data_IF_926721382458
#
_entry.id   IF_926721382458
#
_cell.length_a   1.000
_cell.length_b   1.000
_cell.length_c   1.000
_cell.angle_alpha   90.00
_cell.angle_beta   90.00
_cell.angle_gamma   90.00
#
_symmetry.space_group_name_H-M   'P 1'
#
loop_
_entity.id
_entity.type
_entity.pdbx_description
1 polymer ?
#
# COMPACT_ATOMS: atom_id res chain seq x y z
N UNK A 1 -3.84 5.96 6.96
CA UNK A 1 -2.57 5.52 7.92
C UNK A 1 -3.13 6.32 9.11
N UNK A 2 -3.18 5.56 10.37
CA UNK A 2 -2.65 6.23 11.82
C UNK A 2 -1.63 5.37 12.27
N UNK A 3 -0.97 6.35 13.28
CA UNK A 3 0.19 5.36 13.92
C UNK A 3 -0.21 4.69 14.59
N UNK A 4 -1.42 4.03 15.30
CA UNK A 4 -2.13 3.09 16.13
C UNK A 4 -2.10 1.73 15.12
N UNK A 5 -1.79 1.54 13.72
CA UNK A 5 -1.58 0.82 12.90
C UNK A 5 0.08 0.03 12.82
N UNK A 6 1.19 1.16 13.15
CA UNK A 6 2.33 0.76 12.88
C UNK A 6 2.83 -0.61 13.70
N UNK A 7 3.32 -1.28 13.06
CA UNK A 7 3.93 -2.69 13.67
C UNK A 7 2.54 -3.72 13.69
N UNK A 8 1.22 -3.38 13.00
CA UNK A 8 0.65 -4.61 13.14
C UNK A 8 0.89 -5.83 12.04
N UNK A 9 -0.07 -6.97 11.70
CA UNK A 9 0.11 -7.43 10.39
C UNK A 9 0.09 -7.10 9.29
N UNK A 10 -0.49 -5.75 8.82
CA UNK A 10 -0.73 -4.75 7.78
C UNK A 10 1.23 -4.45 7.31
N UNK A 11 1.59 -4.25 8.50
CA UNK A 11 3.01 -3.53 8.08
C UNK A 11 4.15 -4.50 8.10
N UNK A 12 3.84 -5.42 9.20
CA UNK A 12 4.70 -7.01 8.77
C UNK A 12 4.31 -7.51 7.50
N UNK A 13 3.23 -7.84 7.21
CA UNK A 13 3.15 -8.24 5.61
C UNK A 13 3.41 -7.38 4.19
N UNK A 14 3.39 -6.00 4.86
CA UNK A 14 3.82 -4.94 3.77
C UNK A 14 5.66 -5.21 3.29
N UNK A 15 6.15 -4.56 4.78
CA UNK A 15 7.58 -5.12 4.62
C UNK A 15 8.29 -6.61 4.40
N UNK A 16 7.60 -7.34 4.51
CA UNK A 16 8.06 -8.90 3.93
C UNK A 16 7.96 -8.91 2.21
N UNK A 17 7.09 -8.65 2.56
CA UNK A 17 6.89 -8.49 0.82
C UNK A 17 8.00 -7.83 0.12
N UNK A 18 8.09 -6.17 0.82
CA UNK A 18 9.02 -5.57 0.16
C UNK A 18 10.42 -5.57 -0.08
N UNK A 19 10.66 -6.33 1.55
CA UNK A 19 12.20 -6.63 1.53
C UNK A 19 12.72 -7.57 0.97
N UNK A 20 11.25 -8.78 0.65
CA UNK A 20 11.74 -9.44 -0.46
C UNK A 20 11.79 -8.96 -1.91
N UNK A 21 11.25 -8.13 -1.60
CA UNK A 21 11.79 -7.36 -3.38
C UNK A 21 12.65 -6.34 -3.56
N UNK A 22 12.87 -5.35 -2.24
CA UNK A 22 14.33 -4.59 -2.69
C UNK A 22 15.42 -5.50 -2.02
N UNK A 23 15.81 -6.30 -1.35
CA UNK A 23 16.80 -6.75 -0.57
C UNK A 23 17.58 -8.07 -1.54
N UNK A 24 16.32 -8.25 -2.45
CA UNK A 24 17.30 -9.83 -2.90
C UNK A 24 17.76 -9.18 -4.03
N UNK A 25 18.93 -10.17 -4.06
CA UNK A 25 20.09 -9.23 -5.12
C UNK A 25 20.08 -9.81 -6.58
N UNK A 26 18.95 -10.72 -6.69
CA UNK A 26 18.31 -11.01 -8.55
C UNK A 26 16.88 -10.21 -8.48
N UNK A 27 16.46 -9.41 -7.45
CA UNK A 27 15.23 -8.97 -7.59
C UNK A 27 15.05 -7.61 -8.65
N UNK A 28 14.59 -7.51 -9.60
CA UNK A 28 14.33 -6.12 -10.42
C UNK A 28 14.10 -4.81 -9.61
N UNK A 29 13.68 -4.83 -8.69
CA UNK A 29 13.67 -4.22 -7.62
C UNK A 29 15.13 -3.70 -6.41
N UNK A 30 15.52 -4.38 -6.21
CA UNK A 30 17.37 -4.12 -5.82
C UNK A 30 18.10 -3.44 -6.40
N UNK A 31 17.86 -2.40 -5.03
CA UNK A 31 19.04 -1.01 -5.57
C UNK A 31 18.31 0.50 -5.96
N UNK A 32 16.92 -0.13 -6.71
CA UNK A 32 16.02 1.27 -6.11
C UNK A 32 15.37 1.80 -5.36
N UNK A 33 15.21 3.43 -5.67
CA UNK A 33 14.99 4.33 -4.93
C UNK A 33 13.84 3.59 -4.48
N UNK A 34 12.89 3.87 -3.50
CA UNK A 34 11.51 3.63 -3.02
C UNK A 34 11.21 5.09 -2.38
N UNK A 35 10.25 5.74 -2.90
CA UNK A 35 8.77 6.84 -1.79
C UNK A 35 8.15 5.86 -1.04
N UNK A 36 8.05 5.62 0.06
CA UNK A 36 6.31 5.62 0.34
C UNK A 36 5.73 6.45 0.91
N UNK A 37 4.31 6.54 0.25
CA UNK A 37 3.36 7.85 0.90
C UNK A 37 2.63 7.26 1.51
N UNK A 38 2.38 7.72 2.72
CA UNK A 38 1.59 6.93 3.83
C UNK A 38 0.33 8.34 3.71
N UNK A 39 -0.79 7.89 3.63
CA UNK A 39 -2.35 8.87 3.35
C UNK A 39 -2.14 9.05 4.93
N UNK A 40 -1.49 9.24 5.93
CA UNK A 40 -1.31 9.69 7.59
C UNK A 40 -2.77 10.90 7.47
N UNK A 41 -3.59 10.15 8.75
CA UNK A 41 -4.75 11.54 8.95
C UNK A 41 -4.81 11.05 10.53
N UNK A 42 -5.64 12.47 11.26
CA UNK A 42 -6.18 12.20 12.47
C UNK A 42 -6.95 10.84 12.70
N UNK A 43 -7.31 10.02 13.67
CA UNK A 43 -8.47 9.48 13.83
C UNK A 43 -10.08 10.47 14.11
N UNK A 44 -10.57 9.35 14.00
CA UNK A 44 -11.94 9.60 13.70
C UNK A 44 -12.63 9.94 15.02
N UNK A 45 -12.33 10.19 16.24
CA UNK A 45 -12.21 10.12 17.60
C UNK A 45 -13.03 8.00 18.53
N UNK A 46 -13.31 7.35 17.16
CA UNK A 46 -13.79 6.21 17.49
C UNK A 46 -12.68 5.03 18.45
N UNK A 47 -13.06 5.18 19.85
CA UNK A 47 -12.12 3.96 19.98
C UNK A 47 -12.83 2.92 19.57
N UNK A 48 -11.69 2.22 18.54
CA UNK A 48 -11.95 0.67 18.06
C UNK A 48 -10.63 -0.29 17.99
N UNK A 49 -10.83 -1.34 17.74
CA UNK A 49 -9.61 -2.21 17.96
C UNK A 49 -9.35 -2.50 16.86
N UNK A 50 -8.92 -1.58 16.15
CA UNK A 50 -8.00 -1.42 14.59
C UNK A 50 -6.70 -0.90 15.30
N UNK A 51 -5.41 -1.79 14.39
CA UNK A 51 -4.38 -2.10 14.95
C UNK A 51 -4.14 -2.89 15.98
N UNK A 52 -4.61 -3.63 16.54
CA UNK A 52 -4.40 -4.04 17.53
C UNK A 52 -4.42 -5.84 17.37
N UNK A 53 -3.90 -6.45 15.74
CA UNK A 53 -3.59 -7.60 15.21
C UNK A 53 -1.58 -7.20 15.39
N UNK A 54 -1.52 -7.53 16.86
CA UNK A 54 0.38 -7.33 16.97
C UNK A 54 0.52 -8.91 17.31
N UNK A 55 -0.65 -9.56 17.75
CA UNK A 55 0.26 -11.10 18.02
C UNK A 55 0.01 -12.08 16.89
N UNK A 56 0.49 -11.74 15.96
CA UNK A 56 0.64 -12.50 14.88
C UNK A 56 2.23 -13.46 14.47
N UNK A 57 3.09 -13.01 15.22
CA UNK A 57 4.20 -13.57 15.03
C UNK A 57 4.37 -15.01 15.33
N UNK A 58 3.59 -16.06 16.20
CA UNK A 58 3.52 -16.94 16.17
C UNK A 58 3.24 -17.53 14.85
N UNK A 59 2.53 -16.86 14.09
CA UNK A 59 1.62 -17.66 12.81
C UNK A 59 2.88 -17.23 11.69
N UNK A 60 3.82 -16.21 11.70
CA UNK A 60 4.40 -15.77 10.88
C UNK A 60 5.90 -15.63 10.99
N UNK A 61 5.80 -16.70 11.96
CA UNK A 61 7.40 -17.41 12.76
C UNK A 61 8.27 -17.71 11.82
N UNK A 62 9.42 -17.32 11.81
CA UNK A 62 10.44 -17.85 10.71
C UNK A 62 10.34 -17.11 9.10
N UNK A 63 9.10 -16.28 8.95
CA UNK A 63 9.28 -15.81 7.52
C UNK A 63 10.27 -14.47 7.30
N UNK A 64 10.80 -13.70 8.34
CA UNK A 64 11.42 -12.72 8.20
C UNK A 64 11.99 -12.65 9.69
N UNK A 65 13.13 -13.43 9.96
CA UNK A 65 13.63 -12.54 11.07
C UNK A 65 13.88 -12.02 11.78
N UNK A 66 14.45 -10.64 11.11
CA UNK A 66 14.73 -9.70 11.26
C UNK A 66 13.66 -8.74 11.26
N UNK A 67 12.99 -8.77 10.35
CA UNK A 67 11.62 -8.09 10.30
C UNK A 67 10.72 -8.48 11.43
N UNK A 68 10.97 -9.65 12.22
CA UNK A 68 10.22 -10.21 13.03
C UNK A 68 10.15 -9.08 14.45
N UNK A 69 11.77 -9.47 14.60
CA UNK A 69 12.70 -8.81 15.36
C UNK A 69 12.54 -7.51 15.90
N UNK A 70 12.44 -6.43 14.86
CA UNK A 70 12.58 -5.51 14.72
C UNK A 70 11.23 -4.71 14.99
N UNK A 71 9.98 -5.07 14.19
CA UNK A 71 8.75 -4.93 14.35
C UNK A 71 7.88 -5.47 16.20
N UNK A 72 8.37 -6.41 16.47
CA UNK A 72 8.48 -6.68 17.88
C UNK A 72 8.97 -5.90 19.22
N UNK A 73 10.06 -5.39 18.95
CA UNK A 73 10.93 -4.55 19.67
C UNK A 73 10.38 -2.66 19.96
N UNK A 74 9.80 -2.52 18.62
CA UNK A 74 8.81 -1.26 18.65
C UNK A 74 7.72 -1.91 18.78
N UNK A 75 6.77 -2.50 19.19
CA UNK A 75 5.78 -2.98 19.26
C UNK A 75 6.01 -2.29 21.41
N UNK A 76 7.01 -3.56 21.80
CA UNK A 76 7.23 -3.92 23.30
C UNK A 76 7.70 -2.18 23.88
N UNK A 77 8.44 -1.33 23.18
CA UNK A 77 8.90 -0.16 23.38
C UNK A 77 7.19 0.89 23.49
N UNK A 78 6.37 -0.12 23.17
CA UNK A 78 5.46 1.01 23.23
C UNK A 78 5.40 2.76 21.75
N UNK A 79 6.24 2.47 21.01
CA UNK A 79 6.53 3.67 19.97
C UNK A 79 6.47 2.95 18.56
N UNK A 80 5.00 2.91 18.39
CA UNK A 80 4.26 2.64 17.31
C UNK A 80 3.84 4.03 16.67
N UNK A 81 5.28 4.47 15.93
CA UNK A 81 4.92 5.90 15.44
C UNK A 81 5.65 5.76 13.95
N UNK A 82 5.34 6.10 12.54
CA UNK A 82 5.60 5.83 11.31
C UNK A 82 6.86 6.51 11.08
N UNK A 83 7.36 7.48 12.03
CA UNK A 83 8.79 8.12 11.97
C UNK A 83 9.59 7.03 12.96
N UNK A 84 9.16 6.17 13.94
CA UNK A 84 10.15 5.30 14.23
C UNK A 84 10.34 3.97 13.04
N UNK A 85 9.42 3.64 12.37
CA UNK A 85 9.48 3.13 11.89
C UNK A 85 10.13 2.48 10.63
N UNK A 86 10.60 4.38 9.89
CA UNK A 86 11.28 4.79 9.08
C UNK A 86 12.95 4.31 9.46
N UNK A 87 12.86 5.11 11.17
CA UNK A 87 14.46 4.65 12.13
C UNK A 87 15.13 3.16 12.28
N UNK A 88 14.09 1.95 11.91
CA UNK A 88 14.45 0.78 11.59
C UNK A 88 15.38 0.43 10.34
N UNK A 89 14.94 1.13 9.62
CA UNK A 89 15.84 1.08 8.13
C UNK A 89 15.58 -0.32 7.27
N UNK A 90 14.17 -0.68 7.47
CA UNK A 90 13.93 -2.02 7.34
C UNK A 90 14.24 -2.41 5.88
N UNK A 91 14.16 -1.08 4.96
CA UNK A 91 14.17 -0.69 3.24
C UNK A 91 15.56 -0.09 3.60
N UNK A 92 17.05 -0.58 2.60
CA UNK A 92 18.12 0.18 2.39
C UNK A 92 17.94 1.78 2.09
N UNK A 93 17.16 1.78 0.44
CA UNK A 93 16.85 2.57 -0.16
C UNK A 93 15.68 3.44 -0.28
N UNK A 94 14.60 3.38 1.15
CA UNK A 94 13.07 3.68 1.02
C UNK A 94 13.53 5.19 2.27
N UNK A 95 12.59 6.07 1.86
CA UNK A 95 12.31 7.36 2.36
C UNK A 95 10.62 7.51 2.21
N UNK A 96 10.32 8.12 3.25
CA UNK A 96 8.64 8.28 3.82
C UNK A 96 8.43 9.37 3.82
N UNK A 97 7.19 9.42 3.22
CA UNK A 97 6.45 10.62 3.62
C UNK A 97 5.03 10.29 4.33
N UNK A 98 5.33 11.37 5.23
CA UNK A 98 4.02 11.11 6.09
C UNK A 98 3.40 12.43 7.15
N UNK A 99 3.17 13.13 6.00
CA UNK A 99 2.45 14.70 6.00
C UNK A 99 0.99 14.18 6.20
N UNK A 100 0.44 15.00 7.13
CA UNK A 100 -1.19 14.67 7.09
C UNK A 100 -2.03 14.49 5.57
N UNK A 101 -2.75 14.29 5.34
CA UNK A 101 -3.60 14.24 4.07
C UNK A 101 -4.63 15.35 4.65
N UNK A 102 -4.67 16.32 4.35
CA UNK A 102 -6.06 17.45 4.49
C UNK A 102 -7.08 16.38 4.08
N UNK A 103 -7.87 16.69 5.40
CA UNK A 103 -9.55 16.59 5.72
C UNK A 103 -10.46 17.27 4.25
N UNK A 104 -10.11 18.91 4.11
CA UNK A 104 -10.25 19.82 3.71
C UNK A 104 -9.61 19.43 1.67
N UNK A 105 -10.63 19.11 0.90
CA UNK A 105 -10.36 18.43 -0.59
C UNK A 105 -9.13 20.09 -1.13
N UNK A 106 -9.57 21.51 -1.10
CA UNK A 106 -8.83 22.45 -1.80
C UNK A 106 -7.44 22.81 -1.55
N UNK A 107 -7.00 21.95 -0.23
CA UNK A 107 -5.60 21.74 0.49
C UNK A 107 -5.53 20.57 -0.11
N UNK A 108 -5.88 19.31 -0.05
CA UNK A 108 -5.25 18.17 -0.58
C UNK A 108 -4.69 18.59 -1.84
N UNK A 109 -4.45 19.04 -3.06
CA UNK A 109 -3.87 19.98 -3.94
C UNK A 109 -2.75 20.06 -3.22
N UNK A 110 -2.27 20.57 -2.56
CA UNK A 110 -0.86 21.62 -2.34
C UNK A 110 -0.04 20.41 -1.67
N UNK A 111 -1.03 19.35 -0.80
CA UNK A 111 -0.77 18.15 -0.34
C UNK A 111 -0.06 17.21 -1.25
N UNK A 112 -0.44 16.86 -2.23
CA UNK A 112 -0.64 15.96 -3.49
C UNK A 112 1.01 16.59 -4.01
N UNK A 113 1.08 17.77 -4.15
CA UNK A 113 2.29 18.57 -5.05
C UNK A 113 3.70 18.39 -4.37
N UNK A 114 3.58 18.57 -2.97
CA UNK A 114 4.50 18.15 -1.70
C UNK A 114 5.13 16.46 -1.99
N UNK A 115 3.72 15.99 -2.22
CA UNK A 115 4.55 13.98 -2.09
C UNK A 115 5.02 13.93 -3.16
N UNK A 116 4.29 14.79 -4.64
CA UNK A 116 5.24 14.12 -5.81
C UNK A 116 6.36 14.57 -5.64
N UNK A 117 6.94 16.12 -5.52
CA UNK A 117 8.20 16.97 -5.03
C UNK A 117 9.39 15.79 -4.36
N UNK A 118 8.41 15.25 -3.28
CA UNK A 118 9.12 14.26 -2.49
C UNK A 118 9.49 12.98 -3.26
N UNK A 119 8.42 12.66 -4.22
CA UNK A 119 9.12 11.28 -5.33
C UNK A 119 9.67 11.35 -6.45
N UNK A 120 10.24 12.52 -6.56
CA UNK A 120 10.00 13.04 -8.21
C UNK A 120 11.46 12.20 -8.67
N UNK A 121 12.54 11.73 -7.98
CA UNK A 121 13.48 10.85 -7.82
C UNK A 121 13.43 9.72 -8.79
N UNK A 122 13.09 8.96 -7.69
CA UNK A 122 12.85 7.85 -7.21
C UNK A 122 12.33 6.69 -8.40
N UNK A 123 12.63 5.71 -8.65
CA UNK A 123 11.88 4.65 -9.48
C UNK A 123 10.81 3.46 -9.36
N UNK A 124 10.61 3.87 -7.61
CA UNK A 124 9.48 2.86 -7.30
C UNK A 124 8.54 4.08 -6.32
N UNK A 125 7.22 4.17 -6.33
CA UNK A 125 6.62 4.74 -5.32
C UNK A 125 5.44 3.77 -4.99
N UNK A 126 5.12 3.64 -3.74
CA UNK A 126 4.33 3.32 -2.82
C UNK A 126 3.63 3.92 -2.26
N UNK A 127 2.35 3.86 -2.74
CA UNK A 127 0.95 4.37 -1.93
C UNK A 127 0.27 3.92 -1.37
N UNK A 128 -0.16 4.34 -0.15
CA UNK A 128 -0.41 3.26 1.07
C UNK A 128 -1.79 4.49 1.92
N UNK A 129 -2.96 4.60 0.90
CA UNK A 129 -4.38 5.04 1.49
C UNK A 129 -4.51 3.79 2.48
N UNK A 130 -5.48 4.92 4.00
CA UNK A 130 -6.41 3.85 4.71
C UNK A 130 -6.90 2.82 3.99
N UNK A 131 -7.64 2.95 2.98
CA UNK A 131 -9.07 2.30 2.36
C UNK A 131 -8.83 1.93 1.05
N UNK A 132 -7.68 2.49 0.15
CA UNK A 132 -7.60 2.03 -1.11
C UNK A 132 -7.68 3.35 -2.20
N UNK A 133 -8.46 3.13 -3.32
CA UNK A 133 -8.77 4.00 -4.12
C UNK A 133 -10.03 4.41 -4.79
N UNK A 134 -10.07 5.23 -4.97
CA UNK A 134 -11.68 5.51 -5.23
C UNK A 134 -11.19 6.21 -7.28
N UNK A 135 -12.34 5.21 -7.97
CA UNK A 135 -12.38 5.51 -9.38
C UNK A 135 -12.13 7.44 -10.16
N UNK A 136 -13.82 7.55 -9.25
CA UNK A 136 -13.92 8.94 -9.39
C UNK A 136 -14.03 9.85 -8.35
N UNK A 137 -14.00 11.45 -8.45
CA UNK A 137 -14.08 11.80 -7.17
C UNK A 137 -14.60 13.32 -8.11
N UNK A 138 -16.08 13.43 -7.82
CA UNK A 138 -16.75 14.67 -7.43
C UNK A 138 -16.56 15.45 -6.70
N UNK A 139 -15.50 16.40 -6.80
CA UNK A 139 -14.92 17.34 -5.85
C UNK A 139 -15.77 18.57 -5.04
N UNK A 140 -16.28 18.78 -6.04
CA UNK A 140 -17.47 19.67 -5.75
C UNK A 140 -18.94 19.37 -4.65
N UNK A 141 -19.44 17.53 -5.41
CA UNK A 141 -20.40 17.36 -4.60
C UNK A 141 -19.90 16.49 -3.46
N UNK A 142 -18.75 16.12 -2.81
CA UNK A 142 -17.68 15.08 -2.06
C UNK A 142 -18.22 13.72 -2.36
N UNK A 143 -19.10 13.58 -3.52
CA UNK A 143 -19.20 12.48 -4.21
C UNK A 143 -18.16 11.23 -4.82
N UNK A 144 -17.95 10.53 -4.50
CA UNK A 144 -16.74 9.03 -4.32
C UNK A 144 -17.47 7.93 -5.34
N UNK A 145 -17.18 7.76 -6.93
CA UNK A 145 -17.12 6.35 -6.81
C UNK A 145 -16.35 5.40 -6.25
N UNK A 146 -16.20 4.08 -5.86
CA UNK A 146 -15.04 3.52 -5.40
C UNK A 146 -15.02 2.66 -6.79
N UNK A 147 -13.58 2.11 -6.92
CA UNK A 147 -13.03 0.56 -7.12
C UNK A 147 -13.78 -0.47 -7.20
N UNK A 148 -14.69 -0.57 -6.33
CA UNK A 148 -15.40 -1.33 -5.76
C UNK A 148 -16.55 -1.64 -5.86
N UNK A 149 -17.33 -2.86 -6.16
CA UNK A 149 -18.93 -3.19 -6.70
C UNK A 149 -19.97 -2.63 -5.65
N UNK A 150 -19.99 -1.76 -4.64
CA UNK A 150 -20.53 -1.51 -3.58
C UNK A 150 -21.02 -0.07 -4.30
N UNK A 151 -21.76 -0.25 -5.04
CA UNK A 151 -22.96 1.00 -5.50
C UNK A 151 -24.06 1.48 -4.01
N UNK A 152 -24.21 0.25 -3.06
CA UNK A 152 -25.42 1.05 -2.59
C UNK A 152 -24.89 1.12 -1.24
N UNK A 153 -23.60 1.55 -0.80
CA UNK A 153 -23.33 2.15 0.69
C UNK A 153 -23.44 3.79 1.07
N UNK A 154 -24.44 4.00 1.06
CA UNK A 154 -24.31 5.72 1.49
C UNK A 154 -23.46 5.66 2.80
N UNK A 155 -22.44 5.47 2.82
CA UNK A 155 -21.78 5.44 4.28
C UNK A 155 -20.81 6.79 3.65
N UNK A 156 -21.15 7.63 5.06
CA UNK A 156 -19.90 8.49 5.37
C UNK A 156 -18.55 8.29 4.80
N UNK A 157 -18.47 9.51 3.51
CA UNK A 157 -16.82 9.11 2.99
C UNK A 157 -15.81 10.28 3.71
N UNK A 158 -14.96 9.25 3.86
CA UNK A 158 -13.57 10.28 4.35
C UNK A 158 -12.84 10.31 3.28
N UNK A 159 -12.43 11.49 2.27
CA UNK A 159 -11.71 12.09 1.62
C UNK A 159 -9.98 11.41 2.01
N UNK A 160 -10.05 11.62 2.89
CA UNK A 160 -8.36 11.73 3.10
C UNK A 160 -8.19 10.53 3.88
N UNK A 161 -8.71 9.01 3.40
CA UNK A 161 -8.34 7.66 3.91
C UNK A 161 -8.00 6.76 2.23
N UNK A 162 -9.01 7.78 1.54
CA UNK A 162 -8.55 7.30 -0.21
C UNK A 162 -7.42 7.66 -1.06
N UNK A 163 -6.83 7.28 -1.80
CA UNK A 163 -6.51 7.95 -2.96
C UNK A 163 -7.16 7.89 -3.97
N UNK A 164 -7.51 9.30 -4.79
CA UNK A 164 -7.92 9.08 -6.41
C UNK A 164 -7.52 8.88 -7.49
N UNK A 165 -8.34 8.49 -8.44
CA UNK A 165 -7.81 7.61 -9.43
C UNK A 165 -6.60 8.76 -10.46
N UNK A 166 -7.37 10.11 -10.34
CA UNK A 166 -6.10 10.70 -11.37
C UNK A 166 -4.94 10.58 -10.32
N UNK A 167 -4.71 11.10 -8.96
CA UNK A 167 -3.75 11.25 -8.23
C UNK A 167 -2.80 10.01 -8.39
N UNK A 168 -3.35 8.80 -8.53
CA UNK A 168 -2.66 7.56 -8.87
C UNK A 168 -1.79 8.45 -10.30
N UNK A 169 -2.45 8.77 -11.56
CA UNK A 169 -1.82 8.50 -12.49
C UNK A 169 -1.10 10.08 -12.49
N UNK A 170 -1.23 11.27 -11.85
CA UNK A 170 0.48 11.61 -11.62
C UNK A 170 1.55 11.05 -10.40
N UNK A 171 1.24 10.48 -9.61
CA UNK A 171 2.48 9.31 -9.38
C UNK A 171 2.79 8.64 -10.19
N UNK A 172 2.05 7.51 -11.36
CA UNK A 172 2.36 7.05 -12.26
C UNK A 172 3.06 7.92 -13.41
N UNK A 173 3.01 9.01 -13.63
CA UNK A 173 3.71 10.13 -14.75
C UNK A 173 4.90 10.17 -14.06
N UNK A 174 5.25 9.94 -13.16
CA UNK A 174 6.71 10.63 -12.71
C UNK A 174 7.80 10.27 -13.93
N UNK A 175 9.04 11.30 -13.88
CA UNK A 175 9.65 11.28 -14.89
C UNK A 175 10.64 9.86 -14.67
N UNK A 176 10.89 9.61 -13.74
CA UNK A 176 11.93 8.62 -13.11
C UNK A 176 11.35 7.37 -12.72
N UNK A 177 9.50 7.17 -12.40
CA UNK A 177 9.06 5.89 -12.14
C UNK A 177 9.35 4.84 -12.75
N UNK A 178 9.62 3.60 -12.59
CA UNK A 178 9.30 2.42 -12.92
C UNK A 178 8.42 1.67 -12.55
N UNK A 179 7.76 1.97 -11.20
CA UNK A 179 6.75 1.18 -10.71
C UNK A 179 6.14 2.00 -9.99
N UNK A 180 4.81 1.65 -10.16
CA UNK A 180 3.32 2.54 -8.82
C UNK A 180 3.20 1.40 -8.01
N UNK A 181 3.23 1.50 -6.55
CA UNK A 181 2.82 -0.06 -5.80
C UNK A 181 1.37 1.35 -5.44
N UNK A 182 0.29 0.51 -5.36
CA UNK A 182 -0.96 0.72 -5.14
C UNK A 182 -1.42 -0.02 -3.94
N UNK A 183 -1.55 0.06 -2.56
CA UNK A 183 -2.24 -0.32 -1.46
C UNK A 183 -3.92 -0.16 -1.18
N UNK A 184 -4.77 -1.72 -1.42
CA UNK A 184 -6.22 -1.73 -1.43
C UNK A 184 -6.85 -2.14 -0.15
N UNK A 185 -7.81 -1.66 0.86
CA UNK A 185 -8.38 -2.66 1.81
C UNK A 185 -9.17 -3.35 0.98
N UNK A 186 -9.41 -4.53 1.12
CA UNK A 186 -10.73 -5.22 0.48
C UNK A 186 -11.90 -5.68 1.47
N UNK A 187 -12.81 -5.47 0.42
CA UNK A 187 -14.47 -4.89 1.90
C UNK A 187 -14.54 -6.37 1.84
N UNK A 188 -15.36 -6.26 2.91
CA UNK A 188 -15.54 -7.56 3.75
C UNK A 188 -16.97 -8.46 2.85
N UNK A 189 -17.91 -7.48 1.99
CA UNK A 189 -19.68 -7.26 1.71
C UNK A 189 -18.96 -8.54 0.38
N UNK A 190 -18.23 -8.85 -0.42
CA UNK A 190 -18.01 -9.19 -1.69
C UNK A 190 -16.89 -10.42 -1.05
N UNK A 191 -16.63 -11.01 -2.24
CA UNK A 191 -15.47 -12.01 -2.34
C UNK A 191 -14.26 -11.35 -2.49
N UNK A 192 -13.47 -11.88 -1.90
CA UNK A 192 -12.37 -10.88 -2.23
C UNK A 192 -11.52 -10.99 -3.54
N UNK A 193 -11.25 -12.35 -4.02
CA UNK A 193 -11.04 -12.37 -5.04
C UNK A 193 -11.51 -12.11 -6.56
N UNK A 194 -13.23 -12.14 -6.40
CA UNK A 194 -14.01 -11.12 -7.59
C UNK A 194 -13.73 -9.74 -7.50
N UNK A 195 -13.17 -9.24 -6.10
CA UNK A 195 -13.12 -7.49 -5.87
C UNK A 195 -11.52 -7.06 -6.73
N UNK A 196 -10.57 -8.28 -6.78
CA UNK A 196 -9.40 -8.03 -7.17
C UNK A 196 -9.48 -8.23 -8.47
N UNK A 197 -10.04 -9.16 -9.44
CA UNK A 197 -10.30 -9.25 -10.61
C UNK A 197 -10.79 -7.92 -11.05
N UNK A 198 -11.99 -7.25 -10.83
CA UNK A 198 -12.80 -5.91 -11.08
C UNK A 198 -11.73 -5.15 -11.01
N UNK A 199 -11.08 -4.64 -9.95
CA UNK A 199 -9.84 -3.63 -9.83
C UNK A 199 -8.66 -3.72 -10.77
N UNK A 200 -8.35 -5.14 -11.74
CA UNK A 200 -7.33 -5.46 -12.10
C UNK A 200 -7.50 -5.34 -13.83
N UNK A 201 -9.41 -5.33 -14.01
CA UNK A 201 -9.95 -5.14 -14.82
C UNK A 201 -9.87 -3.32 -15.60
N UNK A 202 -10.27 -2.99 -14.38
CA UNK A 202 -10.32 -1.19 -14.35
C UNK A 202 -9.31 -0.73 -14.76
N UNK A 203 -8.09 -0.94 -13.97
CA UNK A 203 -7.03 -0.77 -13.89
C UNK A 203 -6.33 -0.94 -14.99
N UNK A 204 -6.66 -1.95 -15.93
CA UNK A 204 -5.94 -2.52 -17.08
C UNK A 204 -5.88 -1.49 -18.26
N UNK A 205 -7.58 -0.74 -18.14
CA UNK A 205 -8.26 0.27 -19.04
C UNK A 205 -6.81 1.14 -19.14
N UNK A 206 -6.80 1.57 -17.40
CA UNK A 206 -5.82 2.89 -17.71
C UNK A 206 -4.00 2.69 -17.45
N UNK A 207 -3.77 1.29 -17.58
CA UNK A 207 -1.93 1.04 -17.48
C UNK A 207 -1.91 -0.39 -17.95
N UNK A 208 -1.31 -0.37 -19.08
CA UNK A 208 -1.40 -1.90 -19.40
C UNK A 208 -0.51 -2.85 -18.83
N UNK A 209 0.45 -2.59 -17.62
CA UNK A 209 0.83 -3.63 -17.26
C UNK A 209 0.73 -3.58 -15.57
N UNK A 210 -0.11 -4.25 -15.53
CA UNK A 210 -0.73 -4.19 -13.83
C UNK A 210 -0.35 -5.85 -13.44
N UNK A 211 -0.18 -5.85 -12.32
CA UNK A 211 -0.19 -7.38 -11.70
C UNK A 211 -0.51 -7.15 -9.97
N UNK A 212 -1.04 -8.00 -9.47
CA UNK A 212 -1.70 -8.03 -7.77
C UNK A 212 -1.03 -8.59 -6.70
N UNK A 213 -0.73 -8.44 -5.61
CA UNK A 213 -0.41 -9.99 -4.89
C UNK A 213 -1.04 -9.76 -3.30
N UNK A 214 -2.17 -10.40 -3.01
CA UNK A 214 -3.07 -10.42 -2.34
C UNK A 214 -1.76 -10.92 -0.94
N UNK A 215 -1.86 -10.21 0.34
CA UNK A 215 -2.09 -10.71 1.96
C UNK A 215 -3.31 -11.28 2.27
N UNK A 216 -3.31 -12.67 3.00
CA UNK A 216 -4.05 -13.36 3.04
C UNK A 216 -4.67 -12.81 4.60
N UNK A 217 -3.74 -12.99 5.81
CA UNK A 217 -4.08 -12.75 7.07
C UNK A 217 -4.73 -12.07 7.97
N UNK A 218 -5.96 -12.07 8.42
CA UNK A 218 -6.29 -11.13 9.28
C UNK A 218 -7.57 -10.12 8.51
N UNK A 219 -7.09 -9.09 7.64
CA UNK A 219 -7.84 -8.27 7.12
C UNK A 219 -7.00 -8.15 5.80
N UNK A 220 -7.59 -8.92 4.80
CA UNK A 220 -6.93 -9.14 3.59
C UNK A 220 -6.86 -7.69 2.96
N UNK A 221 -5.87 -7.89 2.07
CA UNK A 221 -5.08 -6.21 1.47
C UNK A 221 -4.34 -7.09 0.54
N UNK A 222 -5.00 -6.49 -0.56
CA UNK A 222 -3.97 -6.39 -2.09
C UNK A 222 -2.95 -5.11 -2.32
N UNK A 223 -1.62 -5.29 -2.98
CA UNK A 223 -0.94 -4.38 -3.61
C UNK A 223 -0.83 -4.58 -5.03
N UNK A 224 -1.32 -3.27 -5.97
CA UNK A 224 -1.41 -3.50 -7.44
C UNK A 224 -0.38 -2.76 -7.88
N UNK A 225 0.96 -3.62 -8.84
CA UNK A 225 1.87 -2.87 -9.27
C UNK A 225 1.40 -2.48 -10.76
N UNK A 226 1.63 -1.37 -10.69
CA UNK A 226 1.64 -0.55 -12.25
C UNK A 226 2.83 -0.11 -12.76
N UNK A 227 3.33 -0.96 -13.86
CA UNK A 227 4.36 -1.08 -14.37
C UNK A 227 5.03 -0.41 -15.54
N UNK A 228 5.74 0.50 -16.02
CA UNK A 228 5.63 1.07 -16.98
C UNK A 228 6.11 0.45 -18.59
N UNK A 229 6.73 -0.92 -17.81
CA UNK A 229 7.08 -1.34 -18.90
C UNK A 229 6.58 -3.12 -18.99
N UNK A 230 6.39 -4.00 -20.19
CA UNK A 230 6.26 -5.54 -19.54
C UNK A 230 7.41 -5.88 -19.40
N UNK A 231 8.77 -5.27 -19.41
CA UNK A 231 9.71 -6.42 -19.17
C UNK A 231 10.13 -6.08 -17.86
N UNK A 232 9.23 -5.22 -17.18
CA UNK A 232 9.39 -4.63 -15.34
C UNK A 232 8.56 -5.67 -14.80
N UNK A 233 7.16 -5.58 -15.66
CA UNK A 233 5.83 -6.41 -15.02
C UNK A 233 6.39 -8.05 -14.88
N UNK A 234 6.87 -8.60 -16.32
CA UNK A 234 7.37 -9.36 -16.22
C UNK A 234 8.31 -10.34 -15.44
N UNK A 235 9.41 -9.05 -15.41
CA UNK A 235 10.08 -9.27 -13.80
C UNK A 235 9.99 -9.19 -12.78
N UNK A 236 8.80 -8.79 -12.04
CA UNK A 236 8.73 -8.29 -11.22
C UNK A 236 7.34 -9.73 -10.61
N UNK A 237 6.58 -10.07 -11.71
CA UNK A 237 5.86 -11.53 -11.95
C UNK A 237 6.70 -12.58 -11.53
N UNK A 238 7.52 -12.68 -11.75
CA UNK A 238 8.51 -13.68 -11.79
C UNK A 238 8.48 -13.59 -10.67
N UNK A 239 9.18 -13.11 -9.56
CA UNK A 239 9.61 -12.64 -8.64
C UNK A 239 8.41 -13.13 -6.98
N UNK A 240 7.33 -12.49 -7.81
CA UNK A 240 6.07 -12.59 -6.98
C UNK A 240 5.73 -14.03 -6.98
N UNK A 241 5.80 -15.16 -7.76
CA UNK A 241 5.11 -15.90 -8.34
C UNK A 241 6.63 -16.82 -7.22
N UNK A 242 7.64 -16.44 -7.15
CA UNK A 242 8.28 -16.88 -6.11
C UNK A 242 8.13 -17.02 -4.63
N UNK A 243 7.88 -16.12 -4.40
CA UNK A 243 8.03 -15.09 -3.15
C UNK A 243 6.25 -16.09 -2.53
N UNK A 244 5.29 -16.07 -3.30
CA UNK A 244 4.07 -16.41 -2.74
C UNK A 244 4.13 -17.70 -2.96
N UNK A 245 4.84 -18.73 -3.80
CA UNK A 245 5.19 -20.29 -3.56
C UNK A 245 6.46 -20.83 -2.53
N UNK A 246 6.97 -19.95 -1.99
CA UNK A 246 7.62 -19.55 -0.65
C UNK A 246 6.37 -19.64 0.14
N UNK A 247 5.97 -18.32 0.13
CA UNK A 247 5.06 -18.36 1.49
C UNK A 247 3.26 -18.44 1.03
N UNK A 248 3.16 -19.54 0.82
CA UNK A 248 1.34 -19.82 0.29
C UNK A 248 0.51 -20.03 1.18
N UNK A 249 0.85 -19.87 2.47
CA UNK A 249 -0.36 -19.86 2.97
C UNK A 249 -0.70 -18.43 2.72
N UNK A 250 0.34 -17.22 3.92
CA UNK A 250 -0.02 -16.22 3.30
C UNK A 250 -0.35 -14.69 1.45
N UNK A 251 0.07 -15.65 1.53
CA UNK A 251 0.51 -14.19 -0.45
C UNK A 251 -0.77 -15.41 -1.12
N UNK A 252 -1.04 -14.84 -2.28
CA UNK A 252 -1.58 -15.19 -3.86
C UNK A 252 -1.21 -13.92 -4.45
N UNK A 253 -0.64 -14.24 -5.88
CA UNK A 253 -0.47 -13.37 -7.31
C UNK A 253 -1.80 -13.70 -7.91
N UNK A 254 -2.06 -12.61 -8.46
CA UNK A 254 -3.29 -12.08 -10.17
C UNK A 254 -2.86 -11.45 -11.09
N UNK A 255 -3.05 -12.04 -11.74
CA UNK A 255 -3.00 -11.19 -13.15
C UNK A 255 -3.90 -11.03 -13.99
#
# INVERSE_FOLDING_TARGET
MQDKYVGDVGDFGKFHLFRYLFNHNESPMNGKELAQIWFMHEGEGEENNDGQHIHYFERMMGCDEYLEDSLRSLIMSNKREVVELESLKLLQNAKFFYEKVPRILEDRYLWLNTALRFSNKVQVVAVEPDNGMALKCNRAEQCFEFLTLDKHHSKKVYPHKYIFADEVNYFYRLPHLEVCIVYQHLNRCFAHNEQIESLLGDLRREYFHVIAIKHKPYSPRVFFFLCKSEVIKKSIEMRLDMFANEFTEFWKVFR
#
